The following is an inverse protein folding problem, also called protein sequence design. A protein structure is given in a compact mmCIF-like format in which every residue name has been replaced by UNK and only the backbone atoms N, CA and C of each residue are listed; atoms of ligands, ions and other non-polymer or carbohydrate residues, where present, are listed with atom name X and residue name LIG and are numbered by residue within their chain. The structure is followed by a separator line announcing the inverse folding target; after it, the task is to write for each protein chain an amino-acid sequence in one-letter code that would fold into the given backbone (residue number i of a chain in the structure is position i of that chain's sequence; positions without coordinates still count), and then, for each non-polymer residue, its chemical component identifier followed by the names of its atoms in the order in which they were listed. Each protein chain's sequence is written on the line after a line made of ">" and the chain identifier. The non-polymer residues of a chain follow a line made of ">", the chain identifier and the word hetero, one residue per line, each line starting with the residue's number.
data_IF_718138121041
#
_entry.id   IF_718138121041
#
_cell.length_a   1.000
_cell.length_b   1.000
_cell.length_c   1.000
_cell.angle_alpha   90.00
_cell.angle_beta   90.00
_cell.angle_gamma   90.00
#
_symmetry.space_group_name_H-M   'P 1'
#
loop_
_entity.id
_entity.type
_entity.pdbx_description
1 polymer ?
#
# COMPACT_ATOMS: atom_id res chain seq x y z
N UNK A 1 -37.47 13.26 6.52
CA UNK A 1 -37.99 12.01 4.97
C UNK A 1 -36.50 12.45 3.82
N UNK A 2 -35.82 11.45 4.32
CA UNK A 2 -34.43 11.22 4.02
C UNK A 2 -34.17 10.50 2.62
N UNK A 3 -33.76 10.64 1.59
CA UNK A 3 -33.08 10.50 0.66
C UNK A 3 -31.63 9.29 0.70
N UNK A 4 -32.04 7.92 1.20
CA UNK A 4 -31.06 7.11 0.93
C UNK A 4 -31.56 5.87 0.14
N UNK A 5 -30.74 5.19 0.05
CA UNK A 5 -30.60 3.90 -1.63
C UNK A 5 -30.44 2.62 -0.40
N UNK A 6 -30.87 1.50 -1.20
CA UNK A 6 -31.09 0.33 -0.77
C UNK A 6 -30.77 -0.80 -1.80
N UNK A 7 -29.77 -1.68 -1.79
CA UNK A 7 -29.79 -2.93 -2.99
C UNK A 7 -30.98 -3.82 -2.65
N UNK A 8 -31.07 -4.56 -3.81
CA UNK A 8 -31.75 -5.51 -3.73
C UNK A 8 -30.93 -6.61 -4.40
N UNK A 9 -30.89 -7.92 -3.33
CA UNK A 9 -30.48 -9.38 -4.23
C UNK A 9 -31.43 -10.36 -4.17
N UNK A 10 -32.00 -10.75 -5.28
CA UNK A 10 -32.73 -12.03 -5.53
C UNK A 10 -31.84 -13.28 -5.06
N UNK A 11 -32.54 -14.38 -3.86
CA UNK A 11 -31.78 -15.63 -3.81
C UNK A 11 -32.88 -16.25 -4.50
N UNK A 12 -32.26 -17.69 -4.60
CA UNK A 12 -32.80 -18.72 -5.11
C UNK A 12 -33.63 -19.63 -3.82
N UNK A 13 -35.05 -18.83 -3.65
CA UNK A 13 -35.97 -19.33 -3.11
C UNK A 13 -37.16 -17.99 -2.39
N UNK A 14 -38.05 -17.82 -3.40
CA UNK A 14 -39.00 -16.63 -3.30
C UNK A 14 -39.04 -15.56 -2.50
N UNK A 15 -37.89 -14.64 -2.31
CA UNK A 15 -37.65 -14.03 -1.40
C UNK A 15 -37.03 -12.96 -1.88
N UNK A 16 -37.73 -11.62 -1.78
CA UNK A 16 -36.35 -10.27 -2.17
C UNK A 16 -35.09 -10.20 -0.63
N UNK A 17 -33.84 -10.41 -0.60
CA UNK A 17 -33.44 -9.82 0.11
C UNK A 17 -33.11 -7.95 0.04
N UNK A 18 -32.93 -7.58 0.80
CA UNK A 18 -32.55 -6.10 1.05
C UNK A 18 -31.33 -5.91 1.99
N UNK A 19 -30.27 -5.22 1.06
CA UNK A 19 -29.34 -4.95 2.35
C UNK A 19 -29.33 -3.42 2.38
N UNK A 20 -28.55 -2.73 2.60
CA UNK A 20 -27.50 -1.32 2.98
C UNK A 20 -26.42 -1.90 2.20
N UNK A 21 -26.00 -0.83 1.19
CA UNK A 21 -24.78 -1.00 1.22
C UNK A 21 -23.53 -1.51 2.10
N UNK A 22 -22.92 -2.57 2.05
CA UNK A 22 -22.17 -2.80 2.95
C UNK A 22 -20.91 -1.78 3.44
N UNK A 23 -20.97 -1.02 2.75
CA UNK A 23 -19.51 -0.24 1.97
C UNK A 23 -19.73 1.50 2.65
N UNK A 24 -21.00 1.58 2.63
CA UNK A 24 -21.65 3.02 3.21
C UNK A 24 -21.33 3.73 5.09
N UNK A 25 -20.21 4.35 5.07
CA UNK A 25 -19.64 4.78 6.47
C UNK A 25 -20.49 5.53 7.55
N UNK A 26 -21.80 5.40 7.31
CA UNK A 26 -22.76 5.94 7.98
C UNK A 26 -24.16 5.17 7.53
N UNK A 27 -24.91 4.75 8.15
CA UNK A 27 -26.08 4.12 8.16
C UNK A 27 -26.94 3.88 9.63
N UNK A 28 -28.83 3.96 8.65
CA UNK A 28 -29.56 4.41 9.77
C UNK A 28 -30.46 2.72 9.50
N UNK A 29 -31.75 2.89 10.46
CA UNK A 29 -32.84 1.86 10.75
C UNK A 29 -34.10 2.02 10.21
N UNK A 30 -34.97 1.21 9.32
CA UNK A 30 -36.32 1.36 9.64
C UNK A 30 -36.82 0.25 9.62
N UNK A 31 -37.93 0.01 9.28
CA UNK A 31 -38.97 -1.26 9.85
C UNK A 31 -38.09 -2.38 8.73
N UNK A 32 -37.97 -1.96 7.72
CA UNK A 32 -37.63 -3.14 6.84
C UNK A 32 -35.55 -3.16 6.44
N UNK A 33 -35.32 -3.14 7.73
CA UNK A 33 -33.72 -3.41 8.36
C UNK A 33 -32.70 -1.98 8.20
N UNK A 34 -31.27 -2.13 7.91
CA UNK A 34 -30.20 -1.07 7.58
C UNK A 34 -30.38 -0.44 6.23
N UNK A 35 -30.13 0.79 6.40
CA UNK A 35 -29.67 1.86 5.07
C UNK A 35 -28.92 2.64 4.68
N UNK A 36 -28.38 2.75 3.83
CA UNK A 36 -26.84 3.74 3.76
C UNK A 36 -27.14 5.08 3.70
N UNK A 37 -26.20 5.68 4.19
CA UNK A 37 -26.36 6.53 4.40
C UNK A 37 -25.28 7.88 4.41
N UNK A 38 -24.32 8.06 3.31
CA UNK A 38 -23.60 9.23 3.39
C UNK A 38 -23.39 10.10 2.21
N UNK A 39 -22.53 10.98 2.74
CA UNK A 39 -22.19 12.58 1.84
C UNK A 39 -20.49 12.58 2.39
N UNK A 40 -19.24 12.79 1.94
CA UNK A 40 -18.44 12.92 2.90
C UNK A 40 -18.51 14.21 3.29
N UNK A 41 -17.90 14.66 4.53
CA UNK A 41 -18.00 15.76 5.56
C UNK A 41 -16.88 16.80 5.43
N UNK A 42 -16.61 17.76 5.83
CA UNK A 42 -15.22 18.79 6.04
C UNK A 42 -14.33 18.40 6.67
N UNK A 43 -14.51 17.41 7.96
CA UNK A 43 -13.95 16.79 9.06
C UNK A 43 -13.68 15.56 9.01
N UNK A 44 -13.78 14.34 7.85
CA UNK A 44 -13.37 13.50 8.35
C UNK A 44 -13.46 12.68 6.44
N UNK A 45 -12.34 11.74 6.19
CA UNK A 45 -13.07 11.00 5.09
C UNK A 45 -13.62 10.39 4.78
N UNK A 46 -13.72 9.66 3.60
CA UNK A 46 -14.77 8.56 3.29
C UNK A 46 -13.94 7.03 2.29
N UNK A 47 -14.91 5.85 2.60
CA UNK A 47 -14.28 5.25 1.93
C UNK A 47 -15.21 4.86 0.47
N UNK A 48 -14.65 4.61 0.37
CA UNK A 48 -15.10 4.36 -1.05
C UNK A 48 -14.33 2.84 -1.62
N UNK A 49 -14.97 2.12 -2.97
CA UNK A 49 -15.18 1.01 -3.48
C UNK A 49 -15.08 1.02 -4.85
N UNK A 50 -13.71 0.34 -6.05
CA UNK A 50 -13.84 0.21 -7.14
C UNK A 50 -14.50 -1.36 -7.30
N UNK A 51 -15.50 -1.81 -8.07
CA UNK A 51 -15.81 -3.23 -7.71
C UNK A 51 -14.80 -4.48 -8.21
N UNK A 52 -15.51 -5.26 -8.33
CA UNK A 52 -14.13 -6.40 -9.11
C UNK A 52 -13.68 -6.17 -10.23
N UNK A 53 -12.39 -6.07 -10.11
CA UNK A 53 -11.39 -5.81 -11.65
C UNK A 53 -11.31 -7.23 -12.14
N UNK A 54 -11.26 -7.52 -13.35
CA UNK A 54 -10.73 -9.04 -13.52
C UNK A 54 -9.76 -9.39 -13.64
N UNK A 55 -8.05 -8.72 -13.54
CA UNK A 55 -7.02 -8.79 -13.28
C UNK A 55 -6.38 -9.97 -14.14
N UNK A 56 -6.72 -9.39 -15.39
CA UNK A 56 -6.37 -10.22 -16.73
C UNK A 56 -4.31 -10.84 -16.51
N UNK A 57 -4.14 -11.89 -16.43
CA UNK A 57 -3.01 -12.47 -15.98
C UNK A 57 -3.05 -13.37 -14.52
N UNK A 58 -4.21 -13.00 -13.86
CA UNK A 58 -4.11 -13.34 -12.61
C UNK A 58 -5.15 -14.65 -12.33
N UNK A 59 -5.06 -15.14 -11.40
CA UNK A 59 -6.44 -16.23 -11.34
C UNK A 59 -7.60 -15.93 -10.42
N UNK A 60 -7.87 -14.30 -9.89
CA UNK A 60 -8.73 -14.10 -9.03
C UNK A 60 -8.70 -12.72 -8.99
N UNK A 61 -10.00 -12.06 -9.66
CA UNK A 61 -10.71 -10.94 -9.85
C UNK A 61 -10.25 -10.08 -8.43
N UNK A 62 -10.13 -8.46 -8.45
CA UNK A 62 -9.89 -7.96 -7.02
C UNK A 62 -10.55 -6.84 -7.26
N UNK A 63 -11.43 -6.02 -5.92
CA UNK A 63 -11.71 -5.20 -5.96
C UNK A 63 -10.69 -4.25 -4.88
N UNK A 64 -10.96 -2.89 -5.44
CA UNK A 64 -10.08 -1.87 -4.64
C UNK A 64 -10.83 -1.58 -3.34
N UNK A 65 -10.16 -1.27 -2.39
CA UNK A 65 -10.85 -0.09 -1.29
C UNK A 65 -10.09 1.27 -1.25
N UNK A 66 -10.85 2.59 -1.53
CA UNK A 66 -10.22 3.80 -1.23
C UNK A 66 -10.95 4.53 -0.42
N UNK A 67 -9.86 5.02 0.34
CA UNK A 67 -9.96 6.09 1.58
C UNK A 67 -9.68 7.26 0.53
N UNK A 68 -10.64 8.36 0.42
CA UNK A 68 -10.83 9.96 0.17
C UNK A 68 -10.67 10.79 1.33
N UNK A 69 -9.35 12.04 0.77
CA UNK A 69 -9.50 12.88 2.41
C UNK A 69 -10.72 13.61 2.59
N UNK A 70 -10.72 14.24 4.21
CA UNK A 70 -12.24 15.11 4.41
C UNK A 70 -12.02 16.20 3.18
N UNK A 71 -13.18 16.56 3.13
CA UNK A 71 -13.23 17.74 1.88
C UNK A 71 -13.55 17.22 0.58
N UNK A 72 -13.38 16.08 0.41
CA UNK A 72 -13.29 15.89 -1.29
C UNK A 72 -14.56 16.09 -2.14
N UNK A 73 -16.08 16.02 -1.48
CA UNK A 73 -17.30 15.94 -2.12
C UNK A 73 -17.16 17.25 -2.20
N UNK A 74 -16.59 18.73 -1.78
CA UNK A 74 -16.54 20.14 -1.66
C UNK A 74 -15.81 20.47 -2.65
N UNK A 75 -15.05 19.58 -2.93
CA UNK A 75 -13.92 20.12 -3.37
C UNK A 75 -13.69 19.90 -4.83
N UNK A 76 -13.32 20.38 -6.10
CA UNK A 76 -12.53 20.01 -7.46
C UNK A 76 -11.09 19.97 -7.50
N UNK A 77 -10.30 19.77 -6.32
CA UNK A 77 -9.04 19.27 -6.38
C UNK A 77 -8.65 18.06 -6.64
N UNK A 78 -7.92 17.53 -7.02
CA UNK A 78 -6.65 16.34 -7.48
C UNK A 78 -5.93 15.93 -6.52
N UNK A 79 -5.93 14.34 -6.05
CA UNK A 79 -5.02 14.38 -5.82
C UNK A 79 -3.87 13.22 -5.72
N UNK A 80 -2.86 13.02 -5.20
CA UNK A 80 -1.62 12.37 -5.44
C UNK A 80 -2.76 10.88 -4.89
N UNK A 81 -2.13 9.87 -5.11
CA UNK A 81 -2.70 8.07 -4.88
C UNK A 81 -1.29 7.25 -4.33
N UNK A 82 -1.43 7.11 -3.13
CA UNK A 82 -0.84 6.04 -2.58
C UNK A 82 -1.33 3.81 -2.52
N UNK A 83 -0.78 3.39 -2.96
CA UNK A 83 -1.28 2.26 -3.35
C UNK A 83 -0.44 1.49 -2.27
N UNK A 84 -1.19 0.86 -1.71
CA UNK A 84 -0.98 -0.34 -0.15
C UNK A 84 -1.56 -1.52 -0.88
N UNK A 85 -0.16 -2.45 -0.47
CA UNK A 85 -0.45 -3.57 -0.45
C UNK A 85 -1.26 -4.53 0.65
N UNK A 86 -2.13 -5.20 0.34
CA UNK A 86 -2.96 -6.08 1.21
C UNK A 86 -4.03 -5.48 2.00
N UNK A 87 -4.75 -5.05 1.09
CA UNK A 87 -5.73 -4.07 1.06
C UNK A 87 -7.22 -4.60 2.18
N UNK A 88 -7.08 -5.59 2.37
CA UNK A 88 -7.40 -6.65 3.64
C UNK A 88 -7.04 -6.21 4.77
N UNK A 89 -5.93 -5.70 5.46
CA UNK A 89 -5.63 -4.85 6.67
C UNK A 89 -5.25 -3.61 6.31
N UNK A 90 -5.45 -2.74 5.37
CA UNK A 90 -5.10 -1.40 5.21
C UNK A 90 -6.24 -0.40 5.96
N UNK A 91 -7.58 -0.21 6.36
CA UNK A 91 -8.15 0.33 6.79
C UNK A 91 -8.70 0.22 8.11
N UNK A 92 -9.42 -0.94 8.39
CA UNK A 92 -10.47 -1.52 9.24
C UNK A 92 -10.21 -2.75 9.56
N UNK A 93 -10.21 -3.08 10.97
CA UNK A 93 -10.08 -4.21 11.66
C UNK A 93 -11.50 -5.01 11.82
N UNK A 94 -12.39 -4.21 11.25
CA UNK A 94 -13.96 -4.59 11.06
C UNK A 94 -14.31 -4.80 9.50
N UNK A 95 -13.38 -4.74 8.48
CA UNK A 95 -13.81 -5.27 7.21
C UNK A 95 -13.84 -6.77 7.58
N UNK A 96 -14.73 -7.53 6.89
CA UNK A 96 -15.17 -8.90 7.07
C UNK A 96 -14.13 -9.87 6.74
N UNK A 97 -13.00 -9.41 6.09
CA UNK A 97 -11.90 -10.52 5.56
C UNK A 97 -10.58 -9.83 6.48
N UNK A 98 -10.50 -8.81 7.74
CA UNK A 98 -8.95 -8.79 8.13
C UNK A 98 -8.36 -10.11 8.91
N UNK A 99 -7.34 -9.88 8.12
CA UNK A 99 -6.28 -11.26 8.75
C UNK A 99 -5.56 -11.48 10.19
N UNK A 100 -5.93 -12.51 10.51
CA UNK A 100 -5.62 -12.61 12.07
C UNK A 100 -3.84 -11.77 13.00
N UNK A 101 -3.02 -11.10 11.87
CA UNK A 101 -2.60 -10.37 12.03
C UNK A 101 -2.85 -8.92 13.03
N UNK A 102 -4.01 -8.28 12.46
CA UNK A 102 -4.35 -6.72 13.03
C UNK A 102 -4.51 -6.23 11.65
N UNK A 103 -4.38 -4.59 11.95
CA UNK A 103 -4.84 -3.40 10.63
C UNK A 103 -3.71 -2.10 11.11
N UNK A 104 -3.70 -1.78 9.14
CA UNK A 104 -2.34 -0.38 9.43
C UNK A 104 -3.11 0.58 10.19
N UNK A 105 -5.07 0.86 9.80
CA UNK A 105 -5.29 1.98 10.33
C UNK A 105 -4.91 3.17 9.28
N UNK A 106 -4.45 2.93 8.17
CA UNK A 106 -4.05 3.76 7.84
C UNK A 106 -4.39 4.73 7.33
N UNK A 107 -6.25 4.80 7.56
CA UNK A 107 -6.71 6.71 7.35
C UNK A 107 -6.84 6.74 8.68
N UNK A 108 -6.97 6.14 9.78
CA UNK A 108 -6.40 7.14 10.88
C UNK A 108 -5.34 7.49 11.33
N UNK A 109 -4.44 6.93 10.80
CA UNK A 109 -2.88 7.31 10.49
C UNK A 109 -2.81 8.90 9.68
N UNK A 110 -3.10 8.37 8.30
CA UNK A 110 -3.41 9.71 7.83
C UNK A 110 -4.24 11.06 7.87
N UNK A 111 -5.86 10.75 8.74
CA UNK A 111 -6.27 11.91 9.59
C UNK A 111 -5.86 12.72 10.28
N UNK A 112 -4.69 11.49 11.15
CA UNK A 112 -4.20 12.28 12.28
C UNK A 112 -2.95 13.18 11.82
N UNK A 113 -2.09 12.75 10.60
CA UNK A 113 -1.45 13.65 9.99
C UNK A 113 -1.75 14.51 9.38
N UNK A 114 -3.11 14.93 8.57
CA UNK A 114 -3.77 15.87 8.22
C UNK A 114 -4.17 16.78 9.15
N UNK A 115 -4.39 16.69 10.24
CA UNK A 115 -5.07 17.10 11.55
C UNK A 115 -3.44 18.00 11.84
N UNK A 116 -2.66 17.38 12.25
CA UNK A 116 -1.42 18.03 12.39
C UNK A 116 -0.88 19.09 11.20
N UNK A 117 -1.46 18.91 10.47
CA UNK A 117 -0.98 19.91 8.95
C UNK A 117 0.83 18.97 8.34
N UNK A 118 1.08 17.98 8.58
CA UNK A 118 2.11 17.04 8.57
C UNK A 118 1.81 16.90 7.38
N UNK A 119 1.32 16.43 6.14
CA UNK A 119 0.83 15.80 5.25
C UNK A 119 0.06 17.00 4.43
N UNK A 120 -0.02 16.65 3.04
CA UNK A 120 -1.54 17.45 2.05
C UNK A 120 -2.49 16.42 2.10
N UNK A 121 -3.46 16.98 1.82
CA UNK A 121 -4.73 15.60 0.85
C UNK A 121 -4.10 15.04 -0.27
N UNK A 122 -4.39 13.36 0.18
CA UNK A 122 -4.45 12.75 -0.61
C UNK A 122 -5.30 11.51 -0.54
N UNK A 123 -4.69 10.31 -1.30
CA UNK A 123 -5.77 8.81 -1.87
C UNK A 123 -5.20 7.99 -1.33
N UNK A 124 -5.42 7.09 -0.40
CA UNK A 124 -4.93 6.03 -0.39
C UNK A 124 -6.14 5.27 -0.64
N UNK A 125 -5.03 3.65 -1.38
CA UNK A 125 -5.83 2.71 -2.37
C UNK A 125 -5.37 1.40 -1.52
N UNK A 126 -6.14 0.60 -1.13
CA UNK A 126 -5.60 -0.62 -0.64
C UNK A 126 -6.13 -1.65 -1.74
N UNK A 127 -4.58 -2.57 -2.13
CA UNK A 127 -5.29 -3.43 -2.75
C UNK A 127 -5.16 -4.80 -2.27
N UNK A 128 -6.51 -5.70 -2.04
CA UNK A 128 -6.70 -6.67 -1.52
C UNK A 128 -5.66 -7.61 -2.40
N UNK A 129 -5.12 -8.39 -1.05
CA UNK A 129 -4.52 -9.84 -1.61
C UNK A 129 -5.29 -11.30 -1.78
N UNK A 130 -4.87 -11.89 -2.61
CA UNK A 130 -5.41 -13.45 -2.49
C UNK A 130 -4.87 -14.72 -2.14
N UNK A 131 -5.63 -15.83 -2.35
CA UNK A 131 -5.03 -17.26 -1.82
C UNK A 131 -3.83 -17.06 -2.56
N UNK A 132 -3.27 -16.58 -3.63
CA UNK A 132 -2.18 -16.70 -4.31
C UNK A 132 -0.94 -15.61 -3.93
N UNK A 133 -1.37 -15.04 -2.49
CA UNK A 133 -0.44 -13.94 -2.57
C UNK A 133 0.98 -14.26 -2.36
N UNK A 134 1.41 -15.58 -2.47
CA UNK A 134 2.83 -15.48 -2.53
C UNK A 134 3.11 -15.74 -4.22
N UNK A 135 2.52 -16.05 -4.80
CA UNK A 135 2.82 -16.17 -6.52
C UNK A 135 2.49 -14.58 -6.87
N UNK A 136 1.68 -13.92 -6.68
CA UNK A 136 1.81 -12.58 -6.85
C UNK A 136 2.68 -11.39 -6.64
N UNK A 137 2.72 -11.82 -5.32
CA UNK A 137 3.83 -10.72 -4.39
C UNK A 137 5.37 -10.99 -4.67
N UNK A 138 5.97 -12.25 -5.13
CA UNK A 138 7.34 -12.57 -5.67
C UNK A 138 7.82 -12.45 -7.10
N UNK A 139 8.77 -12.22 -7.42
CA UNK A 139 8.90 -11.78 -8.88
C UNK A 139 10.10 -12.91 -9.37
N UNK A 140 10.38 -13.89 -8.41
CA UNK A 140 10.69 -15.15 -9.03
C UNK A 140 10.45 -16.31 -8.23
N UNK A 141 9.85 -17.73 -8.82
CA UNK A 141 9.84 -18.60 -8.13
C UNK A 141 11.14 -18.95 -6.89
N UNK A 142 10.64 -19.32 -6.23
CA UNK A 142 11.74 -19.91 -4.59
C UNK A 142 10.86 -21.17 -3.96
N UNK A 143 11.26 -21.68 -3.14
CA UNK A 143 11.21 -23.18 -2.55
C UNK A 143 11.06 -22.27 -0.87
N UNK A 144 10.27 -21.38 -0.64
CA UNK A 144 9.50 -21.16 0.94
C UNK A 144 9.03 -22.72 1.33
N UNK A 145 9.72 -22.64 2.82
CA UNK A 145 9.05 -24.06 3.60
C UNK A 145 8.78 -25.05 2.60
N UNK A 146 9.61 -25.28 2.31
CA UNK A 146 9.57 -26.76 1.60
C UNK A 146 8.44 -26.38 0.37
N UNK A 147 8.23 -25.51 -0.12
CA UNK A 147 6.93 -25.23 -1.41
C UNK A 147 7.35 -24.83 -1.88
N UNK A 148 7.34 -25.45 -3.68
CA UNK A 148 8.02 -23.89 -4.50
C UNK A 148 6.42 -23.05 -4.74
N UNK A 149 7.19 -21.58 -5.24
CA UNK A 149 5.40 -20.78 -4.90
C UNK A 149 6.45 -19.77 -5.71
N UNK A 150 5.32 -18.28 -6.08
CA UNK A 150 6.15 -17.09 -6.74
C UNK A 150 6.40 -17.07 -7.92
N UNK A 151 6.10 -16.59 -8.61
CA UNK A 151 6.87 -15.90 -10.21
C UNK A 151 6.24 -15.21 -10.75
N UNK A 152 4.87 -15.05 -10.18
CA UNK A 152 3.67 -14.24 -11.18
C UNK A 152 3.52 -12.46 -10.34
N UNK A 153 4.89 -11.81 -10.47
CA UNK A 153 5.15 -10.63 -9.51
C UNK A 153 4.80 -9.86 -10.83
N UNK A 154 5.21 -10.12 -12.00
CA UNK A 154 5.28 -9.51 -13.66
C UNK A 154 3.78 -9.06 -13.61
N UNK A 155 3.03 -10.24 -13.53
CA UNK A 155 1.54 -9.88 -13.94
C UNK A 155 0.92 -9.40 -13.22
N UNK A 156 0.74 -9.55 -11.81
CA UNK A 156 0.24 -8.87 -10.71
C UNK A 156 1.32 -6.94 -11.23
N UNK A 157 2.14 -6.47 -11.29
CA UNK A 157 2.27 -5.27 -11.61
C UNK A 157 2.01 -4.90 -12.53
N UNK A 158 1.77 -5.67 -13.76
CA UNK A 158 0.62 -5.20 -14.93
C UNK A 158 -0.78 -5.39 -14.84
N UNK A 159 -1.64 -5.85 -13.94
CA UNK A 159 -2.57 -5.37 -13.27
C UNK A 159 -2.65 -4.41 -12.58
N UNK A 160 -1.72 -4.02 -11.72
CA UNK A 160 -1.80 -2.65 -11.21
C UNK A 160 -1.93 -1.56 -11.88
N UNK A 161 -0.92 -1.34 -12.81
CA UNK A 161 -0.71 -0.32 -13.91
C UNK A 161 -2.02 -0.20 -14.80
N UNK A 162 -2.05 -1.46 -15.41
CA UNK A 162 -2.91 -1.76 -16.27
C UNK A 162 -4.37 -1.69 -16.61
N UNK A 163 -4.67 -1.92 -15.13
CA UNK A 163 -6.31 -2.13 -14.32
C UNK A 163 -6.50 -1.51 -13.48
N UNK A 164 -5.90 -1.80 -12.50
CA UNK A 164 -6.47 -1.04 -11.12
C UNK A 164 -5.84 -0.02 -11.08
N UNK A 165 -4.84 0.73 -11.58
CA UNK A 165 -4.77 2.30 -11.82
C UNK A 165 -5.53 2.99 -12.40
N UNK A 166 -5.83 2.94 -13.87
CA UNK A 166 -7.02 3.32 -14.57
C UNK A 166 -8.04 3.65 -14.21
N UNK A 167 -8.51 2.29 -13.49
CA UNK A 167 -10.26 2.03 -12.79
C UNK A 167 -9.84 3.29 -11.61
N UNK A 168 -9.24 3.46 -11.29
CA UNK A 168 -9.18 4.35 -10.00
C UNK A 168 -8.99 5.93 -10.70
N UNK A 169 -7.83 6.28 -11.56
CA UNK A 169 -7.85 7.67 -12.12
C UNK A 169 -9.45 7.80 -13.27
N UNK A 170 -10.17 6.86 -13.32
CA UNK A 170 -11.25 7.08 -14.17
C UNK A 170 -12.53 7.34 -13.12
N UNK A 171 -12.41 7.32 -11.88
CA UNK A 171 -13.26 7.36 -11.00
C UNK A 171 -13.22 8.58 -10.00
N UNK A 172 -11.87 8.66 -9.58
CA UNK A 172 -11.58 9.49 -8.57
C UNK A 172 -10.91 10.57 -9.35
N UNK A 173 -10.73 12.31 -8.73
CA UNK A 173 -9.79 13.07 -8.72
C UNK A 173 -8.96 12.97 -8.65
N UNK A 174 -7.33 11.98 -9.45
CA UNK A 174 -6.15 11.88 -9.08
C UNK A 174 -5.53 12.40 -9.89
N UNK A 175 -4.24 12.58 -9.25
CA UNK A 175 -3.00 13.20 -10.14
C UNK A 175 -2.20 12.17 -10.44
N UNK A 176 -2.57 11.54 -11.90
CA UNK A 176 -2.27 10.51 -12.28
C UNK A 176 -0.47 10.38 -13.02
N UNK A 177 0.16 11.59 -12.92
CA UNK A 177 1.66 11.11 -13.10
C UNK A 177 2.44 10.53 -12.13
N UNK A 178 3.67 10.38 -12.21
CA UNK A 178 4.24 9.46 -11.89
C UNK A 178 4.93 10.60 -10.68
N UNK A 179 5.28 11.53 -10.19
CA UNK A 179 5.24 12.35 -9.45
C UNK A 179 4.11 12.06 -7.94
N UNK A 180 3.09 11.67 -8.40
CA UNK A 180 2.11 12.21 -7.75
C UNK A 180 1.24 10.41 -7.59
N UNK A 181 1.63 9.44 -7.95
CA UNK A 181 1.78 7.64 -7.71
C UNK A 181 2.75 7.12 -7.21
N UNK A 182 2.20 6.57 -5.76
CA UNK A 182 2.99 5.91 -4.91
C UNK A 182 2.96 4.64 -4.95
N UNK A 183 3.38 3.51 -4.25
CA UNK A 183 3.73 2.04 -3.99
C UNK A 183 4.30 1.53 -2.94
N UNK A 184 3.75 1.40 -1.81
CA UNK A 184 3.75 0.48 -0.69
C UNK A 184 3.35 -0.91 -0.27
N UNK A 185 4.15 -1.25 1.00
CA UNK A 185 3.44 -2.52 1.97
C UNK A 185 4.51 -2.95 2.65
N UNK A 186 4.39 -4.06 3.39
CA UNK A 186 5.17 -5.03 4.46
C UNK A 186 5.57 -5.96 3.63
N UNK A 187 6.50 -6.97 4.65
CA UNK A 187 6.60 -8.40 3.70
C UNK A 187 6.94 -8.36 2.27
N UNK A 188 6.19 -9.55 2.04
CA UNK A 188 5.72 -9.64 0.74
C UNK A 188 5.45 -8.30 -0.27
N UNK A 189 4.42 -7.64 0.70
CA UNK A 189 4.06 -6.61 -0.02
C UNK A 189 5.20 -5.13 -0.27
N UNK A 190 6.44 -5.32 0.91
CA UNK A 190 7.20 -4.25 0.45
C UNK A 190 7.75 -5.01 -0.29
N UNK A 191 8.26 -6.41 -0.90
CA UNK A 191 9.12 -6.68 -2.02
C UNK A 191 8.56 -6.70 -3.39
N UNK A 192 6.85 -6.56 -3.21
CA UNK A 192 6.26 -6.19 -4.82
C UNK A 192 6.26 -4.72 -4.92
N UNK A 193 6.20 -4.20 -4.26
CA UNK A 193 6.42 -2.58 -4.03
C UNK A 193 7.62 -2.26 -5.02
N UNK A 194 8.77 -2.90 -4.39
CA UNK A 194 9.95 -2.88 -4.85
C UNK A 194 10.73 -3.19 -6.58
N UNK A 195 9.61 -4.55 -6.42
CA UNK A 195 9.40 -4.95 -7.96
C UNK A 195 8.78 -4.20 -9.08
N UNK A 196 7.93 -3.56 -8.69
CA UNK A 196 6.57 -2.45 -9.24
C UNK A 196 7.61 -1.27 -9.15
N UNK A 197 7.93 -1.01 -8.50
CA UNK A 197 9.38 0.13 -8.62
C UNK A 197 10.33 -0.04 -9.98
N UNK A 198 10.92 -1.33 -10.02
CA UNK A 198 12.08 -1.72 -10.65
C UNK A 198 11.45 -1.94 -12.04
N UNK A 199 10.27 -2.52 -12.57
CA UNK A 199 9.53 -2.74 -14.04
C UNK A 199 8.55 -1.46 -14.35
N UNK A 200 8.33 -0.71 -13.66
CA UNK A 200 7.72 0.71 -13.75
C UNK A 200 8.46 2.20 -13.25
N UNK A 201 9.57 2.47 -13.20
CA UNK A 201 9.69 3.22 -13.18
C UNK A 201 9.17 4.54 -13.34
N UNK A 202 8.59 4.18 -14.83
CA UNK A 202 7.70 5.77 -15.55
C UNK A 202 6.29 5.85 -14.75
N UNK A 203 5.89 5.10 -14.04
CA UNK A 203 4.62 5.18 -13.21
C UNK A 203 4.74 5.65 -11.83
N UNK A 204 5.48 4.66 -10.96
CA UNK A 204 5.74 4.93 -9.43
C UNK A 204 6.69 5.72 -9.38
N UNK A 205 6.75 7.00 -8.64
CA UNK A 205 7.57 7.86 -8.53
C UNK A 205 8.11 7.51 -7.05
N UNK A 206 7.04 7.12 -6.26
CA UNK A 206 7.48 6.49 -4.64
C UNK A 206 7.61 5.10 -4.75
N UNK A 207 8.13 4.82 -3.93
CA UNK A 207 8.51 2.87 -3.47
C UNK A 207 8.92 2.68 -2.20
N UNK A 208 7.88 2.34 -1.13
CA UNK A 208 7.66 1.80 -0.06
C UNK A 208 7.98 0.63 0.32
N UNK A 209 8.26 0.57 1.14
CA UNK A 209 8.73 -1.15 1.42
C UNK A 209 9.25 -0.74 3.25
N UNK A 210 8.22 -2.22 4.07
CA UNK A 210 8.55 -2.29 5.05
C UNK A 210 8.23 -3.83 5.98
N UNK A 211 9.88 -4.43 6.50
CA UNK A 211 10.28 -5.42 6.96
C UNK A 211 9.96 -6.19 5.35
N UNK A 212 10.76 -5.46 4.15
CA UNK A 212 10.59 -6.07 3.17
C UNK A 212 11.15 -7.71 3.15
N UNK A 213 10.51 -8.71 2.49
CA UNK A 213 11.67 -9.76 2.05
C UNK A 213 12.61 -9.48 0.78
N UNK A 214 13.62 -9.06 0.74
CA UNK A 214 14.42 -8.50 -0.05
C UNK A 214 14.93 -9.77 -0.91
N UNK A 215 15.41 -10.56 0.49
CA UNK A 215 16.12 -12.04 0.37
C UNK A 215 15.17 -12.92 -0.51
N UNK A 216 14.25 -12.92 -1.14
CA UNK A 216 13.38 -13.97 -2.04
C UNK A 216 14.06 -14.36 -2.84
N UNK A 217 14.58 -15.30 -3.72
CA UNK A 217 14.88 -16.17 -4.82
C UNK A 217 16.33 -17.00 -3.91
N UNK A 218 16.31 -16.79 -2.81
CA UNK A 218 17.32 -17.53 -2.18
C UNK A 218 17.19 -18.66 -0.97
N UNK A 219 15.80 -18.63 -0.98
CA UNK A 219 15.38 -19.60 0.18
C UNK A 219 15.46 -20.78 0.12
N UNK A 220 15.11 -21.58 -1.47
CA UNK A 220 15.73 -22.88 -1.87
C UNK A 220 16.05 -22.50 -2.79
N UNK A 221 16.10 -21.82 -3.72
CA UNK A 221 16.41 -21.85 -5.32
C UNK A 221 17.78 -20.67 -5.52
N UNK A 222 17.99 -20.62 -6.38
CA UNK A 222 18.81 -19.64 -6.96
C UNK A 222 18.85 -18.67 -7.95
N UNK A 223 17.64 -18.31 -7.40
CA UNK A 223 16.95 -16.65 -8.25
C UNK A 223 18.01 -15.91 -8.00
N UNK A 224 17.32 -14.44 -8.60
CA UNK A 224 18.36 -13.52 -8.69
C UNK A 224 17.16 -12.84 -7.37
N UNK A 225 17.92 -12.47 -6.19
CA UNK A 225 17.11 -11.09 -5.45
C UNK A 225 16.54 -9.89 -6.18
N UNK A 226 15.48 -8.92 -5.49
CA UNK A 226 15.51 -8.02 -5.96
C UNK A 226 16.59 -7.18 -5.66
N UNK A 227 17.22 -6.90 -5.11
CA UNK A 227 18.60 -6.50 -4.07
C UNK A 227 19.14 -7.06 -5.75
N UNK A 228 19.84 -7.80 -6.17
CA UNK A 228 20.82 -8.06 -7.05
C UNK A 228 20.00 -7.36 -8.52
N UNK A 229 18.53 -7.82 -8.50
CA UNK A 229 18.06 -6.87 -9.66
C UNK A 229 18.29 -5.15 -9.95
N UNK A 230 18.25 -4.35 -8.74
CA UNK A 230 18.85 -3.16 -8.57
C UNK A 230 19.96 -2.91 -8.79
N UNK A 231 21.01 -4.12 -8.12
CA UNK A 231 22.51 -3.66 -8.00
C UNK A 231 22.84 -4.13 -9.87
N UNK A 232 22.05 -4.59 -10.92
CA UNK A 232 22.26 -4.79 -12.36
C UNK A 232 21.91 -3.43 -13.06
N UNK A 233 20.73 -2.59 -12.30
CA UNK A 233 20.70 -1.21 -13.18
C UNK A 233 21.98 -0.20 -12.79
N UNK A 234 21.86 0.62 -13.81
CA UNK A 234 22.66 2.25 -14.01
C UNK A 234 22.61 2.78 -14.19
N UNK A 235 21.26 3.28 -14.27
CA UNK A 235 20.81 4.58 -14.08
C UNK A 235 19.98 4.69 -13.10
N UNK A 236 20.01 4.28 -11.90
CA UNK A 236 18.86 4.30 -10.95
C UNK A 236 18.48 6.05 -10.83
N UNK A 237 19.70 7.18 -10.26
CA UNK A 237 19.47 8.07 -10.04
C UNK A 237 18.45 8.79 -11.22
N UNK A 238 18.87 8.53 -12.34
CA UNK A 238 17.94 8.95 -13.46
C UNK A 238 16.80 8.62 -13.48
N UNK A 239 16.12 7.64 -12.77
CA UNK A 239 14.82 7.06 -12.83
C UNK A 239 13.99 8.21 -11.98
N UNK A 240 14.33 9.02 -11.30
CA UNK A 240 13.71 10.16 -10.31
C UNK A 240 12.64 9.49 -9.19
N UNK A 241 13.00 8.25 -8.79
CA UNK A 241 12.10 7.60 -7.67
C UNK A 241 12.62 7.94 -6.14
N UNK A 242 11.12 7.92 -5.36
CA UNK A 242 12.19 8.43 -4.06
C UNK A 242 11.79 7.17 -3.45
N UNK A 243 12.89 6.33 -2.37
CA UNK A 243 12.87 5.21 -1.55
C UNK A 243 12.54 5.72 -0.52
N UNK A 244 11.36 4.69 0.48
CA UNK A 244 10.92 4.68 1.79
C UNK A 244 11.54 3.33 2.15
N UNK A 245 12.41 2.91 3.07
CA UNK A 245 12.65 1.54 3.80
C UNK A 245 12.30 2.04 5.23
N UNK A 246 12.06 0.85 5.82
CA UNK A 246 11.87 0.33 7.27
C UNK A 246 12.17 -0.69 7.46
N UNK A 247 12.31 -1.54 8.86
CA UNK A 247 12.32 -2.77 9.51
C UNK A 247 12.46 -2.37 10.76
N UNK A 248 11.79 -3.76 11.68
CA UNK A 248 11.70 -3.51 12.76
C UNK A 248 13.16 -4.43 13.22
N UNK A 249 13.17 -5.27 14.33
CA UNK A 249 14.37 -6.55 14.55
C UNK A 249 15.28 -5.53 15.22
N UNK A 250 16.46 -6.17 15.02
CA UNK A 250 17.91 -5.88 15.27
C UNK A 250 18.84 -6.51 14.95
N UNK A 251 20.37 -6.41 15.33
CA UNK A 251 21.86 -6.82 15.16
C UNK A 251 21.56 -7.72 16.49
N UNK A 252 21.64 -9.15 16.71
CA UNK A 252 22.05 -10.10 17.33
C UNK A 252 21.81 -11.58 16.78
N UNK A 253 23.58 -11.84 16.97
CA UNK A 253 24.80 -11.62 16.85
C UNK A 253 24.67 -10.78 15.00
N UNK A 254 24.27 -10.04 14.43
CA UNK A 254 24.72 -9.71 13.10
C UNK A 254 23.84 -10.66 12.07
N UNK A 255 22.47 -10.84 12.49
CA UNK A 255 21.70 -11.66 11.64
C UNK A 255 21.39 -13.78 11.52
N UNK A 256 21.38 -13.89 12.74
CA UNK A 256 20.67 -15.49 12.38
C UNK A 256 19.60 -15.11 13.20
N UNK A 257 18.88 -15.90 12.69
CA UNK A 257 16.94 -15.67 12.61
C UNK A 257 16.20 -15.08 12.00
N UNK A 258 16.08 -13.70 11.29
CA UNK A 258 15.10 -13.15 10.59
C UNK A 258 14.86 -12.28 11.45
N UNK A 259 15.00 -11.33 12.19
CA UNK A 259 14.83 -10.11 12.98
C UNK A 259 13.89 -9.42 11.85
N UNK A 260 12.87 -9.36 11.85
CA UNK A 260 12.19 -8.95 10.75
C UNK A 260 12.71 -8.33 9.48
N UNK A 261 13.14 -8.82 8.65
CA UNK A 261 13.94 -7.97 7.52
C UNK A 261 15.08 -7.33 7.62
N UNK A 262 15.29 -7.09 9.09
CA UNK A 262 16.55 -6.07 9.37
C UNK A 262 17.85 -6.05 7.79
N UNK A 263 18.66 -7.53 8.34
CA UNK A 263 20.21 -7.16 7.29
C UNK A 263 19.90 -7.40 5.59
N UNK A 264 18.54 -7.68 5.42
CA UNK A 264 18.23 -7.02 3.95
C UNK A 264 17.39 -6.14 3.46
N UNK A 265 17.38 -5.26 4.47
CA UNK A 265 17.27 -4.32 4.41
C UNK A 265 17.80 -2.67 4.69
N UNK A 266 19.03 -3.10 5.32
CA UNK A 266 20.07 -3.01 5.57
C UNK A 266 21.19 -3.27 3.87
N UNK A 267 20.91 -4.21 3.64
CA UNK A 267 21.94 -4.22 1.99
C UNK A 267 20.94 -3.56 1.04
N UNK A 268 20.00 -3.25 0.68
CA UNK A 268 19.09 -2.56 0.13
C UNK A 268 19.33 -1.17 0.27
N UNK A 269 19.39 -0.53 1.13
CA UNK A 269 19.70 0.71 1.56
C UNK A 269 20.92 1.06 1.20
N UNK A 270 21.84 0.41 1.33
CA UNK A 270 23.47 0.65 1.11
C UNK A 270 23.63 0.67 -0.46
N UNK A 271 22.89 -0.22 -1.20
CA UNK A 271 22.92 -0.29 -2.39
C UNK A 271 22.35 0.85 -3.24
N UNK A 272 21.26 1.00 -3.01
CA UNK A 272 20.39 2.04 -3.28
C UNK A 272 21.55 3.52 -3.08
N UNK A 273 22.18 3.90 -1.79
CA UNK A 273 22.72 4.99 -1.65
C UNK A 273 24.24 4.63 -2.39
N UNK A 274 25.02 3.89 -2.62
CA UNK A 274 26.11 3.66 -3.53
C UNK A 274 25.72 3.67 -4.89
N UNK A 275 24.47 4.08 -5.13
CA UNK A 275 23.82 4.02 -6.87
C UNK A 275 23.66 5.29 -6.75
N UNK A 276 23.96 6.21 -6.07
CA UNK A 276 23.30 7.88 -5.52
C UNK A 276 22.31 7.97 -5.36
N UNK A 277 21.34 7.07 -5.02
CA UNK A 277 20.28 7.56 -4.05
C UNK A 277 20.93 7.87 -2.50
N UNK A 278 21.52 8.63 -2.30
CA UNK A 278 21.51 8.94 -0.90
C UNK A 278 20.93 10.55 0.00
N UNK A 279 19.82 10.67 -0.83
CA UNK A 279 19.57 12.12 -0.09
C UNK A 279 18.72 11.54 1.00
N UNK A 280 19.47 11.65 2.52
CA UNK A 280 18.37 11.37 3.17
C UNK A 280 18.26 12.37 4.62
N UNK A 281 17.02 12.23 5.04
CA UNK A 281 16.26 13.34 5.77
C UNK A 281 17.28 13.63 7.27
N UNK A 282 17.79 14.72 7.46
CA UNK A 282 18.49 14.99 8.53
C UNK A 282 18.06 14.26 10.13
N UNK A 283 16.83 14.36 10.27
CA UNK A 283 15.84 14.30 11.29
C UNK A 283 14.44 13.41 10.67
N UNK A 284 14.59 12.04 10.83
CA UNK A 284 13.24 11.02 10.40
C UNK A 284 11.77 11.26 10.98
N UNK A 285 11.98 12.38 11.85
CA UNK A 285 10.57 12.45 12.81
C UNK A 285 10.91 14.53 11.96
N UNK A 286 11.30 14.85 11.25
CA UNK A 286 11.38 16.37 10.92
C UNK A 286 10.00 16.44 9.63
N UNK A 287 9.08 17.49 10.30
CA UNK A 287 8.23 17.82 9.82
C UNK A 287 7.77 19.61 8.94
N UNK A 288 8.01 19.82 7.81
CA UNK A 288 8.14 18.84 6.43
C UNK A 288 9.63 18.91 6.41
N UNK A 289 9.67 17.43 5.45
CA UNK A 289 11.19 16.80 5.00
C UNK A 289 12.00 18.38 4.45
N UNK A 290 12.85 17.87 4.09
CA UNK A 290 13.61 18.29 3.04
C UNK A 290 13.14 18.17 2.10
N UNK A 291 12.92 18.85 0.62
CA UNK A 291 12.95 18.38 -0.85
C UNK A 291 13.21 18.01 -1.79
N UNK A 292 14.47 17.62 -1.04
CA UNK A 292 15.79 16.68 -1.92
C UNK A 292 15.59 15.25 -1.65
N UNK A 293 15.13 15.28 -0.15
CA UNK A 293 15.34 13.51 0.09
C UNK A 293 14.51 13.02 -0.81
N UNK A 294 15.83 11.49 -1.41
CA UNK A 294 15.28 10.63 -2.24
C UNK A 294 15.60 9.10 -1.90
N UNK A 295 15.87 9.16 -0.54
CA UNK A 295 16.19 7.89 0.34
C UNK A 295 15.80 8.20 1.64
N UNK A 296 15.05 7.38 2.16
CA UNK A 296 14.34 6.99 3.61
C UNK A 296 14.48 6.06 4.32
N UNK A 297 15.31 5.69 5.45
CA UNK A 297 15.30 4.75 5.93
C UNK A 297 15.18 4.72 7.24
N UNK A 298 14.83 3.59 8.17
CA UNK A 298 14.25 3.78 9.23
C UNK A 298 14.25 2.70 9.70
N UNK A 299 15.25 2.40 10.99
CA UNK A 299 14.91 1.32 11.97
C UNK A 299 14.41 1.41 13.31
N UNK A 300 13.62 0.14 13.97
CA UNK A 300 12.44 0.27 15.08
C UNK A 300 13.07 -0.66 15.87
N UNK A 301 14.55 -0.88 17.01
CA UNK A 301 14.82 -1.64 17.51
C UNK A 301 13.79 -2.67 18.49
N UNK A 302 14.07 -3.84 18.37
CA UNK A 302 13.04 -5.11 18.67
C UNK A 302 11.46 -4.96 18.27
N UNK A 303 11.33 -4.07 17.65
CA UNK A 303 9.98 -4.55 16.79
C UNK A 303 9.82 -5.30 15.80
N UNK A 304 8.35 -6.04 16.06
CA UNK A 304 7.75 -6.95 15.49
C UNK A 304 7.59 -7.30 14.27
N UNK A 305 7.94 -8.31 13.73
CA UNK A 305 7.17 -8.18 11.97
C UNK A 305 5.15 -8.56 11.84
N UNK A 306 4.58 -7.37 12.35
CA UNK A 306 3.35 -7.15 12.21
C UNK A 306 2.59 -5.69 12.17
N UNK A 307 1.37 -5.95 11.68
CA UNK A 307 0.89 -4.74 11.33
C UNK A 307 1.01 -3.68 12.44
N UNK A 308 0.29 -3.78 13.75
CA UNK A 308 0.72 -3.12 14.59
C UNK A 308 1.87 -2.02 15.02
N UNK A 309 3.12 -3.09 14.53
CA UNK A 309 4.59 -2.31 14.36
C UNK A 309 4.98 -1.18 13.01
N UNK A 310 3.91 -1.76 11.98
CA UNK A 310 4.04 -1.19 10.83
C UNK A 310 3.15 0.34 10.87
N UNK A 311 1.91 0.01 11.79
CA UNK A 311 1.25 1.27 11.68
C UNK A 311 2.24 2.30 12.42
N UNK A 312 2.81 1.69 13.53
CA UNK A 312 3.07 3.11 14.06
C UNK A 312 4.39 4.23 13.51
N UNK A 313 4.42 3.38 12.83
CA UNK A 313 5.96 3.98 11.65
C UNK A 313 5.30 4.29 10.28
N UNK A 314 3.79 4.04 9.86
CA UNK A 314 3.56 4.29 8.84
C UNK A 314 3.49 6.30 8.45
N UNK A 315 3.22 6.65 9.40
CA UNK A 315 3.23 8.01 9.51
C UNK A 315 4.17 8.54 9.01
N UNK A 316 5.97 8.03 8.66
CA UNK A 316 6.96 8.56 8.16
C UNK A 316 6.76 8.63 6.28
N UNK A 317 6.18 7.59 5.93
CA UNK A 317 5.82 6.93 4.92
C UNK A 317 5.14 8.00 4.05
N UNK A 318 4.01 8.50 4.91
CA UNK A 318 2.94 8.95 4.50
C UNK A 318 3.14 11.30 4.91
N UNK A 319 4.24 11.08 5.45
CA UNK A 319 5.43 12.52 5.34
C UNK A 319 6.06 12.82 4.48
N UNK A 320 6.83 11.92 4.16
CA UNK A 320 7.28 11.52 2.62
C UNK A 320 6.90 11.96 1.45
N UNK A 321 5.86 11.08 1.08
CA UNK A 321 4.87 10.89 -0.24
C UNK A 321 4.30 11.84 -0.40
N UNK A 322 3.41 12.30 0.97
CA UNK A 322 2.00 13.27 0.58
C UNK A 322 2.91 14.48 1.58
N UNK A 323 4.00 14.72 0.99
CA UNK A 323 4.79 15.99 2.06
C UNK A 323 3.74 17.30 1.57
N UNK A 324 3.76 18.54 2.32
CA UNK A 324 2.84 19.68 1.41
C UNK A 324 3.80 20.57 0.59
N UNK A 325 3.15 21.09 -0.33
CA UNK A 325 3.88 22.00 -1.16
C UNK A 325 4.54 22.91 -0.33
N UNK A 326 5.97 23.60 -1.05
CA UNK A 326 6.48 24.30 -0.51
C UNK A 326 6.00 25.77 -0.81
#
# INVERSE_FOLDING_TARGET
>A
AGRGYRFLAKDLGDYDIVFSDPLSRRFDYDRDGRRSLVRGDTEHGHLAWVPELPAAGLNHPRPLYVWVPPGYDQSEDRYPVLYMHDGNNVFDRFQVRSSPGGTWDADQVMEDQLAGGHVRPGIIVGVPNSVDRFEEYTHVPDRYSGTLRGGDGDDYVAFLVDEAKPAVDARFRTLPDKANTGVMGSSLGGLISFHAGYLRPDVFGFVGGMSSTFGWGRFGLDGPTIIERYAALTDLPERGQIFYLDSGGGPAPVCPGQEDNYCVTLEMRDLLAAKGVDRTPPDPDASPLPADVNLFWYWSEGAAHNEPNWRVRLHRALRLFFSPAS
#
